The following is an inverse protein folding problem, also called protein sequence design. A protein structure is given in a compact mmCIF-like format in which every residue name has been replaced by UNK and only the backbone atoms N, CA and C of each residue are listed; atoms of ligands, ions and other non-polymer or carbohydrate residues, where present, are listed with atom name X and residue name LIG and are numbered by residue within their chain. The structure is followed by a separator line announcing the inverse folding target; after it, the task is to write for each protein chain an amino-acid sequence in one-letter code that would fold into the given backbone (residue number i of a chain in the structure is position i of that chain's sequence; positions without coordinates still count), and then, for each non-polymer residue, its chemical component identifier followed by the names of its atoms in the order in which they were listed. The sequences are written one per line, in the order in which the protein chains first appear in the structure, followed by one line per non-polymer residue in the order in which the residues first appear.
data_IF_122556181644
#
_entry.id   IF_122556181644
#
_cell.length_a   1.000
_cell.length_b   1.000
_cell.length_c   1.000
_cell.angle_alpha   90.00
_cell.angle_beta   90.00
_cell.angle_gamma   90.00
#
_symmetry.space_group_name_H-M   'P 1'
#
loop_
_entity.id
_entity.type
_entity.pdbx_description
1 polymer ?
#
# COMPACT_ATOMS: atom_id res chain seq x y z
N UNK A 1 -0.87 -26.76 14.15
CA UNK A 1 0.34 -25.68 14.29
C UNK A 1 0.20 -24.83 12.71
N UNK A 2 -0.15 -23.95 12.17
CA UNK A 2 -0.64 -23.82 10.74
C UNK A 2 0.74 -23.67 9.91
N UNK A 3 0.83 -24.55 8.73
CA UNK A 3 1.78 -24.24 7.64
C UNK A 3 1.70 -23.09 7.01
N UNK A 4 2.57 -22.48 7.24
CA UNK A 4 2.42 -20.67 5.79
C UNK A 4 2.12 -21.32 4.51
N UNK A 5 0.44 -20.97 4.13
CA UNK A 5 0.25 -20.64 3.27
C UNK A 5 0.97 -20.18 2.26
N UNK A 6 0.92 -20.91 1.12
CA UNK A 6 2.18 -20.05 0.12
C UNK A 6 1.13 -19.92 -1.04
N UNK A 7 0.13 -19.73 -1.11
CA UNK A 7 -0.88 -18.88 -1.66
C UNK A 7 -1.01 -17.72 -1.74
N UNK A 8 -1.25 -17.32 0.01
CA UNK A 8 -1.24 -16.01 0.76
C UNK A 8 0.16 -15.37 0.85
N UNK A 9 1.10 -15.46 0.52
CA UNK A 9 2.47 -14.92 0.47
C UNK A 9 2.40 -14.86 -0.87
N UNK A 10 1.75 -15.44 -2.36
CA UNK A 10 1.58 -15.28 -3.39
C UNK A 10 1.39 -13.91 -3.68
N UNK A 11 -0.10 -13.64 -3.13
CA UNK A 11 -1.14 -12.57 -3.01
C UNK A 11 -0.77 -11.57 -2.09
N UNK A 12 -0.05 -11.63 -1.18
CA UNK A 12 0.71 -10.23 -0.62
C UNK A 12 2.17 -9.59 -1.41
N UNK A 13 2.63 -10.46 -2.06
CA UNK A 13 3.90 -10.12 -3.10
C UNK A 13 3.51 -9.60 -3.68
N UNK A 14 1.98 -9.62 -4.88
CA UNK A 14 1.34 -9.48 -5.81
C UNK A 14 0.83 -7.68 -5.15
N UNK A 15 0.28 -7.84 -4.32
CA UNK A 15 -0.14 -6.13 -3.96
C UNK A 15 0.57 -5.77 -3.41
N UNK A 16 1.96 -5.72 -2.86
CA UNK A 16 2.67 -5.35 -2.87
C UNK A 16 3.51 -4.35 -3.39
N UNK A 17 3.64 -5.45 -5.26
CA UNK A 17 4.46 -4.64 -6.46
C UNK A 17 3.40 -3.72 -6.66
N UNK A 18 1.73 -4.23 -6.92
CA UNK A 18 1.12 -2.92 -7.37
C UNK A 18 0.80 -1.61 -6.55
N UNK A 19 0.85 -1.90 -5.13
CA UNK A 19 1.24 -0.58 -4.51
C UNK A 19 2.50 0.30 -4.89
N UNK A 20 3.35 -0.62 -4.66
CA UNK A 20 4.96 0.29 -5.30
C UNK A 20 4.72 0.69 -6.19
N UNK A 21 4.18 0.59 -7.98
CA UNK A 21 3.75 1.04 -8.96
C UNK A 21 3.24 2.00 -9.02
N UNK A 22 1.90 1.79 -7.97
CA UNK A 22 1.02 3.57 -7.83
C UNK A 22 1.86 4.63 -6.91
N UNK A 23 2.64 3.96 -5.79
CA UNK A 23 3.72 5.01 -5.62
C UNK A 23 4.89 5.37 -6.31
N UNK A 24 5.19 5.29 -7.91
CA UNK A 24 5.30 6.46 -8.82
C UNK A 24 4.93 7.23 -9.11
N UNK A 25 3.25 7.17 -9.17
CA UNK A 25 2.34 8.62 -9.61
C UNK A 25 1.83 9.46 -8.16
N UNK A 26 2.26 8.96 -6.72
CA UNK A 26 2.05 9.47 -5.92
C UNK A 26 3.12 11.04 -6.02
N UNK A 27 2.11 12.16 -5.93
CA UNK A 27 2.41 13.25 -5.71
C UNK A 27 3.73 13.86 -4.44
N UNK A 28 3.86 12.92 -3.80
CA UNK A 28 5.50 13.49 -3.06
C UNK A 28 6.52 12.22 -3.13
N UNK A 29 6.42 11.23 -4.61
CA UNK A 29 7.42 10.65 -5.38
C UNK A 29 7.32 9.55 -4.70
N UNK A 30 8.42 8.66 -5.37
CA UNK A 30 8.49 6.96 -5.08
C UNK A 30 9.07 6.88 -3.67
N UNK A 31 10.01 7.87 -3.48
CA UNK A 31 10.87 7.79 -2.41
C UNK A 31 10.75 8.21 -1.11
N UNK A 32 9.33 8.58 -0.88
CA UNK A 32 8.74 9.04 -0.09
C UNK A 32 7.83 7.44 0.34
N UNK A 33 6.98 7.28 -0.50
CA UNK A 33 5.92 6.27 -0.87
C UNK A 33 6.91 4.73 -0.02
N UNK A 34 7.64 3.99 -1.06
CA UNK A 34 8.70 3.17 -0.72
C UNK A 34 9.10 2.79 0.68
N UNK A 35 9.46 3.49 1.50
CA UNK A 35 10.03 3.32 2.73
C UNK A 35 8.71 2.99 3.66
N UNK A 36 8.02 3.90 3.59
CA UNK A 36 6.75 3.83 4.56
C UNK A 36 5.93 2.43 4.42
N UNK A 37 5.72 2.11 2.80
CA UNK A 37 4.72 0.70 2.64
C UNK A 37 6.19 -0.34 3.07
N UNK A 38 7.09 -0.76 2.53
CA UNK A 38 7.91 -1.32 3.51
C UNK A 38 8.30 -1.60 4.37
N UNK A 39 8.49 -0.29 5.30
CA UNK A 39 8.15 -0.79 7.10
C UNK A 39 6.94 -0.85 7.71
N UNK A 40 5.61 -1.04 6.60
CA UNK A 40 4.06 -1.45 7.24
C UNK A 40 4.45 -2.99 6.97
N UNK A 41 5.04 -3.46 5.95
CA UNK A 41 4.80 -4.92 5.70
C UNK A 41 6.15 -5.60 6.26
N UNK A 42 7.02 -5.25 6.60
CA UNK A 42 8.13 -5.80 7.44
C UNK A 42 7.78 -5.71 8.86
N UNK A 43 6.64 -5.24 9.46
CA UNK A 43 6.52 -5.37 10.98
C UNK A 43 5.34 -6.30 10.97
N UNK A 44 4.84 -7.01 10.14
CA UNK A 44 3.77 -8.16 9.97
C UNK A 44 4.44 -9.72 9.08
N UNK A 45 5.61 -9.01 8.80
CA UNK A 45 6.62 -10.31 8.12
C UNK A 45 6.58 -11.54 8.85
N UNK A 46 6.54 -11.44 10.62
CA UNK A 46 6.82 -12.29 11.15
C UNK A 46 5.44 -13.13 11.82
N UNK A 47 4.33 -12.29 11.15
CA UNK A 47 2.97 -13.13 11.24
C UNK A 47 2.72 -14.36 10.43
N UNK A 48 2.09 -15.45 11.15
CA UNK A 48 1.95 -16.74 11.04
C UNK A 48 0.61 -16.84 10.67
N UNK A 49 -0.21 -16.11 11.62
CA UNK A 49 -1.45 -16.14 11.86
C UNK A 49 -2.03 -16.00 10.23
N UNK A 50 -3.03 -16.63 9.61
CA UNK A 50 -4.11 -16.96 8.35
C UNK A 50 -5.00 -15.66 8.63
N UNK A 51 -5.98 -15.52 9.35
CA UNK A 51 -6.59 -14.29 9.85
C UNK A 51 -5.92 -13.24 9.85
N UNK A 52 -5.18 -12.85 10.17
CA UNK A 52 -4.65 -11.57 10.60
C UNK A 52 -3.42 -11.43 9.01
N UNK A 53 -3.30 -12.09 8.39
CA UNK A 53 -2.44 -11.68 6.91
C UNK A 53 -3.75 -11.57 5.96
N UNK A 54 -5.16 -12.00 6.02
CA UNK A 54 -6.27 -11.75 5.43
C UNK A 54 -6.49 -10.50 5.75
N UNK A 55 -6.49 -9.94 6.87
CA UNK A 55 -7.41 -8.73 7.45
C UNK A 55 -6.20 -7.77 6.48
N UNK A 56 -4.63 -8.25 6.89
CA UNK A 56 -3.63 -7.08 6.14
C UNK A 56 -4.23 -7.24 4.65
N UNK A 57 -3.99 -8.08 3.85
CA UNK A 57 -4.79 -8.16 2.58
C UNK A 57 -5.79 -6.73 2.52
N UNK A 58 -7.06 -7.39 3.09
CA UNK A 58 -7.60 -6.23 3.06
C UNK A 58 -7.95 -4.90 3.41
N UNK A 59 -7.10 -4.76 4.24
CA UNK A 59 -6.19 -3.21 4.52
C UNK A 59 -5.11 -2.64 3.33
N UNK A 60 -4.10 -3.53 3.10
CA UNK A 60 -3.58 -3.05 1.98
C UNK A 60 -4.54 -2.78 0.48
N UNK A 61 -5.53 -3.49 0.27
CA UNK A 61 -6.57 -3.24 -0.58
C UNK A 61 -7.04 -1.63 -0.44
N UNK A 62 -7.73 -1.33 0.82
CA UNK A 62 -8.13 -0.23 0.86
C UNK A 62 -7.38 0.93 0.92
N UNK A 63 -5.65 1.09 1.13
CA UNK A 63 -4.90 1.63 1.20
C UNK A 63 -4.71 1.75 -0.45
N UNK A 64 -4.72 0.79 -0.92
CA UNK A 64 -4.74 1.11 -2.84
C UNK A 64 -5.36 1.99 -3.43
N UNK A 65 -6.90 2.13 -3.01
CA UNK A 65 -8.28 2.87 -3.45
C UNK A 65 -7.89 4.33 -2.74
N UNK A 66 -7.30 4.68 -1.30
CA UNK A 66 -7.58 5.61 -0.77
C UNK A 66 -6.09 6.31 -1.54
N UNK A 67 -5.08 5.50 -2.22
CA UNK A 67 -4.34 6.38 -2.72
C UNK A 67 -4.97 6.33 -3.98
N UNK A 68 -5.57 6.03 -4.81
CA UNK A 68 -6.40 6.40 -5.99
C UNK A 68 -7.29 7.32 -5.77
N UNK A 69 -7.74 7.49 -4.52
CA UNK A 69 -8.83 8.27 -4.53
C UNK A 69 -8.04 10.28 -4.15
N UNK A 70 -6.73 10.01 -3.61
CA UNK A 70 -6.07 10.80 -3.48
C UNK A 70 -5.32 11.28 -4.93
N UNK A 71 -5.33 10.46 -5.84
CA UNK A 71 -4.92 11.17 -6.86
C UNK A 71 -6.08 11.71 -7.94
N UNK A 72 -7.32 11.48 -8.30
CA UNK A 72 -8.49 12.21 -8.17
C UNK A 72 -8.64 12.92 -7.78
N UNK A 73 -8.37 13.37 -6.52
CA UNK A 73 -8.05 14.33 -5.49
C UNK A 73 -7.22 15.60 -5.54
N UNK A 74 -6.19 15.48 -5.99
CA UNK A 74 -4.63 15.68 -6.22
C UNK A 74 -4.68 16.25 -7.32
N UNK A 75 -5.33 15.87 -8.20
CA UNK A 75 -5.37 16.34 -10.28
C UNK A 75 -6.79 17.34 -9.88
N UNK A 76 -7.85 17.50 -9.17
CA UNK A 76 -8.88 17.96 -8.91
C UNK A 76 -8.13 19.69 -7.85
N UNK A 77 -7.43 19.61 -7.65
CA UNK A 77 -6.99 20.64 -6.47
C UNK A 77 -5.97 21.90 -8.00
N UNK A 78 -7.16 22.76 -8.39
CA UNK A 78 -6.17 23.72 -9.51
C UNK A 78 -4.77 24.35 -8.39
N UNK A 79 -3.54 24.61 -9.09
CA UNK A 79 -2.47 25.29 -8.59
C UNK A 79 -2.50 26.49 -8.76
N UNK A 80 -3.81 27.01 -7.85
CA UNK A 80 -3.83 28.15 -7.79
C UNK A 80 -4.47 28.65 -6.30
N UNK A 81 -3.70 28.38 -5.37
CA UNK A 81 -3.50 29.82 -4.53
C UNK A 81 -2.25 29.40 -3.01
N UNK A 82 -1.12 29.13 -3.68
CA UNK A 82 -0.04 29.16 -2.48
C UNK A 82 -0.37 30.89 -2.45
N UNK A 83 -1.35 31.08 -1.32
CA UNK A 83 -1.76 32.88 -1.08
C UNK A 83 -0.36 33.01 -0.68
N UNK A 84 -0.52 34.35 -0.84
CA UNK A 84 0.45 35.72 -0.55
C UNK A 84 1.03 35.51 0.95
#
# INVERSE_FOLDING_TARGET
MSSPNPELRKQVIAIYKELLHLGREYPLGYKYFQPRLHRAFMSHAAERDEDKIRAGIARAEYVKKEVEALYDFASFIPPKQRMR
#
